data_IF_693766676539
#
_entry.id   IF_693766676539
#
_cell.length_a   1.000
_cell.length_b   1.000
_cell.length_c   1.000
_cell.angle_alpha   90.00
_cell.angle_beta   90.00
_cell.angle_gamma   90.00
#
_symmetry.space_group_name_H-M   'P 1'
#
loop_
_entity.id
_entity.type
_entity.pdbx_description
1 polymer ?
#
# COMPACT_ATOMS: atom_id res chain seq x y z
N UNK A 1 15.12 -24.94 -1.33
CA UNK A 1 14.97 -26.48 -0.88
C UNK A 1 15.87 -27.37 -0.59
N UNK A 2 16.72 -26.97 -1.03
CA UNK A 2 18.39 -27.86 -0.65
C UNK A 2 18.68 -28.05 0.89
N UNK A 3 18.75 -26.61 1.52
CA UNK A 3 18.87 -26.59 2.79
C UNK A 3 18.07 -27.13 3.68
N UNK A 4 16.72 -26.78 3.04
CA UNK A 4 15.84 -27.48 3.81
C UNK A 4 14.97 -28.68 4.36
N UNK A 5 15.48 -29.51 2.64
CA UNK A 5 15.90 -31.06 2.82
C UNK A 5 16.89 -31.17 3.94
N UNK A 6 17.83 -30.97 3.50
CA UNK A 6 19.09 -30.97 4.24
C UNK A 6 18.73 -31.11 5.86
N UNK A 7 17.86 -30.14 6.27
CA UNK A 7 17.58 -30.02 7.84
C UNK A 7 16.96 -31.60 8.08
N UNK A 8 15.82 -31.55 7.20
CA UNK A 8 14.93 -32.78 7.67
C UNK A 8 15.42 -33.94 6.97
N UNK A 9 16.73 -33.90 6.47
CA UNK A 9 17.19 -35.84 6.26
C UNK A 9 16.42 -35.80 4.94
N UNK A 10 16.03 -35.37 4.18
CA UNK A 10 15.08 -35.66 2.90
C UNK A 10 16.16 -35.68 1.79
N UNK A 11 15.94 -36.87 0.88
CA UNK A 11 15.89 -37.14 -0.10
C UNK A 11 15.31 -36.38 -1.79
N UNK A 12 15.72 -36.37 -2.67
CA UNK A 12 14.77 -35.20 -3.52
C UNK A 12 14.42 -36.34 -4.88
N UNK A 13 13.36 -35.94 -5.11
CA UNK A 13 12.66 -36.98 -6.51
C UNK A 13 12.11 -35.94 -7.51
N UNK A 14 12.26 -36.50 -8.77
CA UNK A 14 11.78 -35.82 -9.44
C UNK A 14 10.01 -35.97 -9.95
N UNK A 15 9.50 -34.50 -9.54
CA UNK A 15 8.00 -35.06 -9.36
C UNK A 15 7.34 -34.41 -11.09
N UNK A 16 6.64 -35.16 -11.82
CA UNK A 16 6.33 -35.45 -12.84
C UNK A 16 5.49 -34.02 -13.05
N UNK A 17 4.53 -34.29 -12.05
CA UNK A 17 2.80 -33.50 -12.27
C UNK A 17 3.82 -31.78 -12.41
N UNK A 18 4.68 -31.51 -11.34
CA UNK A 18 5.15 -30.21 -11.59
C UNK A 18 5.84 -29.94 -12.77
N UNK A 19 6.57 -30.90 -13.43
CA UNK A 19 7.68 -30.83 -14.81
C UNK A 19 6.35 -30.37 -15.70
N UNK A 20 5.17 -31.15 -15.43
CA UNK A 20 4.39 -30.83 -16.88
C UNK A 20 3.61 -29.47 -16.53
N UNK A 21 3.37 -29.20 -15.57
CA UNK A 21 2.89 -27.45 -14.77
C UNK A 21 3.95 -26.64 -15.47
N UNK A 22 5.09 -26.76 -15.22
CA UNK A 22 6.49 -26.00 -15.55
C UNK A 22 6.08 -25.69 -17.36
N UNK A 23 6.39 -26.57 -18.03
CA UNK A 23 5.86 -26.90 -19.04
C UNK A 23 5.17 -26.10 -19.96
N UNK A 24 3.42 -26.19 -19.35
CA UNK A 24 2.82 -25.67 -20.15
C UNK A 24 2.86 -23.98 -19.60
N UNK A 25 3.45 -23.61 -18.59
CA UNK A 25 3.54 -22.12 -18.12
C UNK A 25 4.57 -21.60 -19.40
N UNK A 26 5.89 -22.40 -19.07
CA UNK A 26 6.89 -21.74 -20.44
C UNK A 26 6.20 -21.76 -21.73
N UNK A 27 5.55 -22.84 -22.14
CA UNK A 27 4.41 -22.50 -23.43
C UNK A 27 3.62 -21.68 -23.46
N UNK A 28 2.88 -21.09 -22.85
CA UNK A 28 1.86 -19.64 -21.96
C UNK A 28 2.62 -18.68 -22.27
N UNK A 29 3.74 -18.69 -21.75
CA UNK A 29 4.86 -17.12 -21.86
C UNK A 29 5.06 -16.90 -23.05
N UNK A 30 5.16 -17.95 -23.91
CA UNK A 30 5.98 -17.81 -25.31
C UNK A 30 7.64 -17.47 -25.34
N UNK A 31 8.20 -18.43 -24.10
CA UNK A 31 9.35 -18.83 -24.11
C UNK A 31 9.28 -20.36 -24.63
N UNK A 32 9.87 -20.04 -26.06
CA UNK A 32 10.87 -21.67 -26.52
C UNK A 32 11.53 -22.34 -25.90
N UNK A 33 12.40 -21.69 -24.91
CA UNK A 33 13.72 -22.55 -24.52
C UNK A 33 13.86 -23.25 -22.94
N UNK A 34 13.24 -24.65 -22.58
CA UNK A 34 13.23 -24.99 -21.16
C UNK A 34 14.99 -24.96 -20.73
N UNK A 35 15.64 -24.71 -19.72
CA UNK A 35 16.63 -24.72 -19.22
C UNK A 35 16.51 -25.70 -17.72
N UNK A 36 17.98 -26.07 -17.35
CA UNK A 36 18.49 -27.37 -16.20
C UNK A 36 17.82 -26.51 -15.04
N UNK A 37 17.63 -25.24 -15.03
CA UNK A 37 16.95 -24.72 -13.82
C UNK A 37 15.49 -24.59 -13.91
N UNK A 38 14.84 -24.81 -14.20
CA UNK A 38 13.46 -25.27 -14.97
C UNK A 38 13.08 -26.85 -14.38
N UNK A 39 14.48 -28.03 -14.53
CA UNK A 39 14.33 -29.00 -14.67
C UNK A 39 14.22 -28.92 -12.67
N UNK A 40 14.91 -28.22 -12.25
CA UNK A 40 15.26 -28.38 -10.78
C UNK A 40 14.43 -28.22 -9.81
N UNK A 41 13.25 -26.94 -10.37
CA UNK A 41 12.12 -26.72 -9.79
C UNK A 41 11.71 -27.97 -9.37
N UNK A 42 11.33 -29.07 -10.49
CA UNK A 42 10.59 -30.28 -10.06
C UNK A 42 10.98 -30.80 -9.45
N UNK A 43 12.28 -31.04 -8.73
CA UNK A 43 12.78 -31.60 -8.19
C UNK A 43 12.16 -31.22 -7.01
N UNK A 44 11.69 -32.40 -5.90
CA UNK A 44 10.88 -32.21 -4.92
C UNK A 44 11.53 -33.02 -3.34
N UNK A 45 11.89 -32.74 -2.82
CA UNK A 45 12.31 -33.44 -1.41
C UNK A 45 10.95 -34.58 -0.73
N UNK A 46 11.67 -35.35 -0.93
CA UNK A 46 10.27 -36.58 0.22
C UNK A 46 9.60 -36.64 0.94
N UNK A 47 8.54 -36.86 0.98
CA UNK A 47 7.65 -36.51 2.18
C UNK A 47 7.00 -34.47 2.25
N UNK A 48 7.12 -33.62 1.28
CA UNK A 48 7.14 -32.63 0.87
C UNK A 48 5.42 -32.22 0.39
N UNK A 49 4.69 -31.82 0.68
CA UNK A 49 3.16 -31.22 0.63
C UNK A 49 3.67 -29.95 -0.83
N UNK A 50 3.58 -30.46 -2.00
CA UNK A 50 3.73 -29.34 -2.71
C UNK A 50 2.27 -28.49 -2.83
N UNK A 51 2.96 -27.40 -3.14
CA UNK A 51 1.81 -25.68 -3.47
C UNK A 51 1.70 -25.71 -4.37
N UNK A 52 1.29 -26.01 -5.32
CA UNK A 52 0.69 -25.67 -7.01
C UNK A 52 0.87 -23.76 -6.89
N UNK A 53 2.04 -23.43 -7.69
CA UNK A 53 2.13 -21.97 -8.11
C UNK A 53 1.32 -21.81 -9.61
N UNK A 54 0.21 -20.56 -9.37
CA UNK A 54 -0.60 -20.64 -10.11
C UNK A 54 -0.27 -19.26 -11.45
N UNK A 55 0.68 -18.37 -10.70
CA UNK A 55 1.20 -17.28 -11.34
C UNK A 55 2.86 -17.78 -11.96
N UNK A 56 3.39 -18.47 -11.43
CA UNK A 56 4.57 -18.54 -12.20
C UNK A 56 5.02 -19.93 -12.79
N UNK A 57 6.36 -20.07 -12.74
CA UNK A 57 6.93 -21.93 -12.64
C UNK A 57 7.18 -22.61 -11.49
N UNK A 58 7.77 -22.33 -10.61
CA UNK A 58 8.29 -22.64 -9.41
C UNK A 58 7.27 -23.18 -8.37
N UNK A 59 7.15 -24.89 -8.21
CA UNK A 59 6.44 -25.01 -6.97
C UNK A 59 6.49 -24.12 -5.80
N UNK A 60 5.94 -24.12 -4.70
CA UNK A 60 6.43 -24.44 -3.31
C UNK A 60 6.04 -25.15 -2.52
N UNK A 61 6.59 -25.27 -1.37
CA UNK A 61 6.52 -27.21 -0.38
C UNK A 61 6.69 -26.77 0.53
N UNK A 62 5.77 -27.78 1.65
CA UNK A 62 6.06 -27.64 2.91
C UNK A 62 6.42 -28.73 3.53
N UNK A 63 7.42 -28.70 4.27
CA UNK A 63 8.08 -30.54 4.81
C UNK A 63 7.53 -29.87 6.34
N UNK A 64 6.91 -31.32 7.04
CA UNK A 64 7.11 -31.06 8.10
C UNK A 64 7.30 -32.40 8.90
N UNK A 65 7.79 -32.10 10.24
CA UNK A 65 8.18 -32.95 11.14
C UNK A 65 7.80 -32.71 12.55
N UNK A 66 7.66 -33.68 13.25
CA UNK A 66 7.16 -33.47 14.29
C UNK A 66 5.88 -32.24 14.63
N UNK A 67 6.70 -31.12 15.13
CA UNK A 67 6.67 -30.07 15.77
C UNK A 67 7.24 -28.67 14.92
N UNK A 68 7.80 -29.26 13.78
CA UNK A 68 8.53 -28.31 12.82
C UNK A 68 8.14 -28.47 11.68
N UNK A 69 8.05 -26.97 10.67
CA UNK A 69 7.32 -26.91 9.83
C UNK A 69 8.18 -25.57 8.98
N UNK A 70 8.73 -26.56 7.59
CA UNK A 70 9.27 -25.07 6.58
C UNK A 70 8.71 -24.96 5.10
N UNK A 71 8.16 -23.55 5.54
CA UNK A 71 6.66 -23.63 4.39
C UNK A 71 8.03 -22.67 2.99
N UNK A 72 8.51 -23.30 2.21
CA UNK A 72 8.77 -22.19 0.95
C UNK A 72 8.58 -22.20 -0.22
N UNK A 73 8.48 -20.77 -0.48
CA UNK A 73 7.14 -20.01 -1.52
C UNK A 73 8.11 -19.05 -2.57
N UNK A 74 7.96 -18.94 -3.55
CA UNK A 74 8.83 -18.51 -4.89
C UNK A 74 8.98 -17.15 -4.29
N UNK A 75 9.88 -16.37 -4.75
CA UNK A 75 10.55 -14.76 -4.31
C UNK A 75 9.49 -13.61 -5.06
N UNK A 76 9.08 -13.78 -6.01
CA UNK A 76 8.27 -12.90 -6.82
C UNK A 76 6.73 -12.56 -6.31
N UNK A 77 6.83 -11.42 -5.42
CA UNK A 77 6.02 -10.89 -5.14
C UNK A 77 4.64 -11.43 -5.19
N UNK A 78 4.16 -11.24 -6.49
CA UNK A 78 2.44 -11.45 -7.06
C UNK A 78 2.91 -13.31 -6.62
N UNK A 79 3.48 -13.99 -6.68
CA UNK A 79 3.50 -15.57 -6.94
C UNK A 79 3.34 -16.05 -5.54
N UNK A 80 4.27 -15.69 -4.71
CA UNK A 80 4.10 -15.71 -3.12
C UNK A 80 2.74 -14.89 -2.73
N UNK A 81 2.16 -14.26 -2.83
CA UNK A 81 1.61 -13.28 -2.53
C UNK A 81 -0.13 -14.69 -2.45
N UNK A 82 -0.06 -14.87 -3.91
CA UNK A 82 -0.77 -15.63 -4.59
C UNK A 82 -0.88 -17.09 -4.06
N UNK A 83 0.31 -17.80 -3.58
CA UNK A 83 0.40 -19.11 -3.40
C UNK A 83 -0.13 -18.85 -1.93
N UNK A 84 0.63 -17.59 -1.08
CA UNK A 84 0.11 -17.85 0.40
C UNK A 84 -1.29 -17.76 0.65
N UNK A 85 -1.88 -17.13 -0.14
CA UNK A 85 -3.72 -16.77 -0.17
C UNK A 85 -4.58 -18.11 -0.33
N UNK A 86 -4.00 -18.62 -1.24
CA UNK A 86 -4.75 -19.65 -1.68
C UNK A 86 -4.27 -21.14 -1.25
N UNK A 87 -2.91 -21.54 -0.76
CA UNK A 87 -2.42 -22.58 0.00
C UNK A 87 -1.80 -22.49 1.19
N UNK A 88 -1.13 -21.76 1.60
CA UNK A 88 -0.56 -21.57 3.05
C UNK A 88 -1.43 -20.44 3.89
N UNK A 89 -2.40 -19.91 3.73
CA UNK A 89 -3.57 -19.66 4.87
C UNK A 89 -4.16 -20.85 5.46
N UNK A 90 -4.41 -21.40 4.22
CA UNK A 90 -5.37 -22.51 4.45
C UNK A 90 -4.93 -23.65 5.62
N UNK A 91 -3.73 -23.56 5.15
CA UNK A 91 -2.63 -24.90 5.61
C UNK A 91 -3.05 -24.56 7.44
N UNK A 92 -2.15 -23.18 7.43
CA UNK A 92 -1.33 -22.45 8.71
C UNK A 92 -2.95 -22.94 9.50
N UNK A 93 -4.28 -22.13 9.49
CA UNK A 93 -5.53 -22.04 9.66
C UNK A 93 -6.08 -23.60 10.41
N UNK A 94 -5.42 -24.69 10.00
CA UNK A 94 -5.53 -25.95 10.78
C UNK A 94 -5.00 -26.25 12.08
N UNK A 95 -3.70 -25.60 12.34
CA UNK A 95 -3.20 -25.10 14.03
C UNK A 95 -3.16 -24.38 14.87
N UNK A 96 -4.40 -23.37 14.24
CA UNK A 96 -4.75 -22.20 15.33
C UNK A 96 -6.08 -22.41 15.28
N UNK A 97 -6.53 -22.24 16.76
CA UNK A 97 -7.15 -22.30 17.09
C UNK A 97 -8.38 -20.54 17.27
N UNK A 98 -7.49 -19.44 17.11
CA UNK A 98 -7.38 -18.24 17.35
C UNK A 98 -7.71 -17.92 16.56
N UNK A 99 -8.95 -16.38 16.34
CA UNK A 99 -9.09 -15.57 15.34
C UNK A 99 -8.28 -14.63 15.51
N UNK A 100 -7.78 -13.92 14.54
CA UNK A 100 -6.51 -12.54 14.42
C UNK A 100 -7.73 -11.40 13.25
N UNK A 101 -7.80 -10.45 13.99
CA UNK A 101 -8.54 -9.10 13.29
C UNK A 101 -7.36 -7.97 13.55
N UNK A 102 -7.07 -7.68 12.86
CA UNK A 102 -5.85 -6.07 12.14
C UNK A 102 -7.33 -4.98 11.75
N UNK A 103 -6.87 -3.89 12.48
CA UNK A 103 -7.68 -2.38 11.96
C UNK A 103 -6.40 -1.64 11.85
N UNK A 104 -6.78 -0.85 11.00
CA UNK A 104 -5.87 0.38 10.47
C UNK A 104 -5.70 1.61 10.81
N UNK A 105 -4.86 2.36 10.98
CA UNK A 105 -5.40 3.71 11.35
C UNK A 105 -4.17 4.60 10.23
N UNK A 106 -4.72 5.59 9.48
CA UNK A 106 -3.90 6.55 8.85
C UNK A 106 -3.55 7.94 9.55
N UNK A 107 -2.85 8.30 9.28
CA UNK A 107 -2.15 9.74 9.48
C UNK A 107 -2.09 10.45 8.88
N UNK A 108 -2.35 11.97 9.05
CA UNK A 108 -1.76 13.30 8.21
C UNK A 108 -1.61 14.18 8.53
N UNK A 109 -0.46 14.82 8.77
CA UNK A 109 0.33 15.83 9.23
C UNK A 109 1.64 15.35 10.80
N UNK A 110 1.52 14.06 10.55
CA UNK A 110 2.39 13.79 11.47
C UNK A 110 3.60 12.86 11.20
N UNK A 111 4.90 12.91 11.04
CA UNK A 111 5.54 12.21 10.99
C UNK A 111 6.18 11.06 11.65
N UNK A 112 6.45 9.61 11.18
CA UNK A 112 6.46 8.47 11.80
C UNK A 112 7.20 8.00 13.15
N UNK A 113 8.31 8.70 12.99
CA UNK A 113 9.58 9.28 14.68
C UNK A 113 8.49 10.00 15.74
N UNK A 114 8.09 11.00 15.08
CA UNK A 114 7.05 11.73 16.19
C UNK A 114 5.91 10.85 16.71
N UNK A 115 4.92 10.28 15.51
CA UNK A 115 3.83 9.25 16.48
C UNK A 115 4.61 8.18 17.03
N UNK A 116 5.60 7.53 16.99
CA UNK A 116 6.05 6.48 17.31
C UNK A 116 6.42 7.39 19.07
N UNK A 117 7.39 8.32 19.02
CA UNK A 117 7.47 8.87 20.09
C UNK A 117 6.47 9.09 21.22
N UNK A 118 5.15 9.53 20.44
CA UNK A 118 4.24 9.67 21.13
C UNK A 118 3.29 8.53 22.03
N UNK A 119 3.03 7.62 21.05
CA UNK A 119 2.65 6.04 21.47
C UNK A 119 3.50 5.43 22.03
N UNK A 120 5.01 5.66 22.35
CA UNK A 120 6.21 4.90 22.88
C UNK A 120 5.71 4.11 23.60
N UNK A 121 4.82 4.41 24.92
CA UNK A 121 4.90 3.80 26.04
C UNK A 121 3.93 2.57 25.68
N UNK A 122 2.89 2.96 24.71
CA UNK A 122 2.14 1.61 24.03
C UNK A 122 3.14 1.09 23.60
N UNK A 123 3.79 1.30 22.68
CA UNK A 123 4.45 0.36 21.87
C UNK A 123 5.52 -0.77 22.63
N UNK A 124 5.85 -0.34 23.73
CA UNK A 124 6.90 -0.76 24.50
C UNK A 124 6.13 -1.87 25.45
N UNK A 125 5.24 -1.84 25.58
CA UNK A 125 4.41 -2.50 26.45
C UNK A 125 3.09 -3.19 26.33
N UNK A 126 3.47 -3.50 24.95
CA UNK A 126 2.59 -4.26 23.80
C UNK A 126 2.90 -5.70 24.08
N UNK A 127 1.60 -6.17 24.06
CA UNK A 127 1.23 -8.15 23.47
C UNK A 127 0.62 -8.36 23.00
N UNK A 128 -0.80 -8.12 23.30
CA UNK A 128 -2.32 -8.50 23.09
C UNK A 128 -2.87 -6.83 23.15
N UNK A 129 -3.54 -6.22 22.33
CA UNK A 129 -3.23 -6.32 20.27
C UNK A 129 -1.65 -5.48 20.36
N UNK A 130 -1.33 -6.23 19.36
CA UNK A 130 0.32 -5.77 18.54
C UNK A 130 -0.30 -4.69 17.77
N UNK A 131 1.15 -3.88 17.81
CA UNK A 131 1.04 -2.73 16.87
C UNK A 131 1.93 -2.56 16.12
N UNK A 132 2.10 -1.98 14.82
CA UNK A 132 3.07 -1.46 14.09
C UNK A 132 2.57 -0.40 13.07
N UNK A 133 4.10 0.46 13.10
CA UNK A 133 4.20 1.85 12.22
C UNK A 133 4.40 1.47 11.16
N UNK A 134 4.22 1.71 9.66
CA UNK A 134 4.62 1.60 8.62
C UNK A 134 4.66 3.42 8.30
N UNK A 135 5.53 4.04 7.68
CA UNK A 135 5.68 5.17 7.02
C UNK A 135 5.51 4.83 5.41
N UNK A 136 5.21 5.97 4.90
CA UNK A 136 4.37 6.30 3.80
C UNK A 136 4.67 7.77 3.25
N UNK A 137 4.58 8.13 2.08
CA UNK A 137 4.92 9.57 1.54
C UNK A 137 3.79 10.08 2.01
N UNK A 138 3.99 11.36 2.89
CA UNK A 138 3.40 12.56 3.42
C UNK A 138 2.42 11.62 4.29
N UNK A 139 2.43 10.48 4.84
CA UNK A 139 1.18 10.27 5.66
C UNK A 139 2.11 8.60 6.39
N UNK A 140 1.33 8.32 7.98
CA UNK A 140 1.80 6.98 8.53
C UNK A 140 0.83 6.23 8.74
N UNK A 141 0.70 4.95 8.00
CA UNK A 141 -0.08 4.28 8.50
C UNK A 141 0.05 3.59 9.67
N UNK A 142 -0.73 3.07 10.75
CA UNK A 142 -0.74 2.32 11.86
C UNK A 142 -1.71 1.04 11.80
N UNK A 143 -1.12 -0.02 12.06
CA UNK A 143 -1.66 -1.36 12.35
C UNK A 143 -1.99 -2.20 13.76
N UNK A 144 -2.81 -2.27 13.77
CA UNK A 144 -3.23 -2.70 15.26
C UNK A 144 -3.70 -4.24 15.31
N UNK A 145 -3.13 -5.21 15.79
CA UNK A 145 -3.80 -6.67 15.22
C UNK A 145 -3.98 -6.86 16.59
N UNK A 146 -5.04 -7.63 16.83
CA UNK A 146 -5.62 -8.66 18.04
C UNK A 146 -5.73 -9.81 17.53
N UNK A 147 -5.62 -10.90 18.88
CA UNK A 147 -5.78 -12.22 18.55
C UNK A 147 -6.54 -13.13 19.69
N UNK A 148 -7.51 -13.55 19.67
CA UNK A 148 -8.57 -13.82 20.54
C UNK A 148 -9.17 -15.53 20.07
N UNK A 149 -10.36 -15.84 20.72
CA UNK A 149 -10.87 -17.27 20.87
C UNK A 149 -12.17 -16.75 19.96
N UNK A 150 -12.36 -15.44 19.71
CA UNK A 150 -13.61 -15.07 18.98
C UNK A 150 -13.18 -13.68 18.20
N UNK A 151 -14.02 -13.10 16.77
CA UNK A 151 -13.81 -11.99 16.49
C UNK A 151 -14.47 -10.96 17.46
N UNK A 152 -15.24 -11.13 18.11
CA UNK A 152 -16.10 -9.69 19.25
C UNK A 152 -14.68 -9.43 19.63
N UNK A 153 -14.16 -10.56 20.09
CA UNK A 153 -12.89 -9.99 21.84
C UNK A 153 -12.31 -9.69 20.96
N UNK A 154 -11.44 -10.14 19.61
CA UNK A 154 -10.48 -9.00 18.64
C UNK A 154 -11.18 -7.78 18.39
N UNK A 155 -12.24 -7.67 18.26
CA UNK A 155 -12.41 -6.16 17.60
C UNK A 155 -12.77 -5.51 19.30
N UNK A 156 -12.91 -5.96 20.51
CA UNK A 156 -13.22 -4.99 21.76
C UNK A 156 -11.80 -4.52 22.11
N UNK A 157 -10.57 -5.79 21.84
CA UNK A 157 -9.08 -5.35 22.17
C UNK A 157 -8.72 -4.36 21.49
N UNK A 158 -9.27 -3.94 20.29
CA UNK A 158 -8.73 -3.03 19.28
C UNK A 158 -9.22 -1.56 19.12
N UNK A 159 -10.42 -2.00 20.00
CA UNK A 159 -11.22 -0.51 19.85
C UNK A 159 -10.92 -0.02 21.07
N UNK A 160 -10.35 -0.29 22.35
CA UNK A 160 -9.93 -0.02 23.51
C UNK A 160 -8.51 -0.19 23.39
N UNK A 161 -7.88 0.28 22.26
CA UNK A 161 -6.59 0.37 21.97
C UNK A 161 -6.29 1.47 21.07
N UNK A 162 -7.30 1.61 19.95
CA UNK A 162 -7.54 2.74 19.12
C UNK A 162 -8.11 4.01 20.38
N UNK A 163 -8.88 3.88 21.03
CA UNK A 163 -9.30 4.99 21.89
C UNK A 163 -8.20 5.60 22.74
N UNK A 164 -7.11 5.06 22.78
CA UNK A 164 -5.91 6.22 23.80
C UNK A 164 -4.91 6.40 22.15
N UNK A 165 -4.68 5.51 21.59
CA UNK A 165 -4.43 6.29 20.04
C UNK A 165 -4.99 7.66 20.08
N UNK A 166 -6.30 8.16 19.52
CA UNK A 166 -7.51 8.66 19.67
C UNK A 166 -7.57 10.01 20.49
N UNK A 167 -6.80 9.55 21.55
CA UNK A 167 -6.78 10.45 22.79
C UNK A 167 -5.09 11.18 22.37
N UNK A 168 -4.05 10.42 22.10
CA UNK A 168 -2.87 11.22 21.60
C UNK A 168 -2.49 12.06 20.69
N UNK A 169 -3.59 11.24 19.38
CA UNK A 169 -2.83 12.30 18.11
C UNK A 169 -4.17 11.84 16.97
N UNK A 170 -5.40 11.84 18.17
CA UNK A 170 -6.81 11.65 16.89
C UNK A 170 -7.08 12.87 15.83
N UNK A 171 -6.48 13.95 16.48
CA UNK A 171 -6.70 15.29 15.54
C UNK A 171 -6.24 14.87 14.29
N UNK A 172 -5.11 13.91 13.96
CA UNK A 172 -4.03 13.41 12.89
C UNK A 172 -4.45 11.98 12.25
N UNK A 173 -5.70 11.80 12.65
CA UNK A 173 -6.28 10.54 12.27
C UNK A 173 -7.16 11.16 10.98
N UNK A 174 -7.15 10.93 9.92
CA UNK A 174 -7.90 10.77 8.67
C UNK A 174 -8.97 9.51 8.50
N UNK A 175 -8.30 8.06 8.46
CA UNK A 175 -8.71 7.11 8.19
C UNK A 175 -8.50 6.25 8.88
N UNK A 176 -9.77 5.41 9.69
CA UNK A 176 -9.48 4.22 10.15
C UNK A 176 -10.59 3.06 9.56
N UNK A 177 -9.74 1.84 9.40
CA UNK A 177 -10.58 0.67 8.69
C UNK A 177 -10.13 -1.02 8.94
N UNK A 178 -10.48 -1.53 8.27
CA UNK A 178 -9.55 -2.73 8.13
C UNK A 178 -8.60 -3.28 6.83
N UNK A 179 -8.36 -4.51 6.78
CA UNK A 179 -6.97 -4.41 5.69
C UNK A 179 -6.98 -3.75 4.11
N UNK A 180 -8.40 -3.37 3.56
CA UNK A 180 -8.74 -2.62 2.89
C UNK A 180 -8.26 -1.78 2.39
N UNK A 181 -7.96 -0.43 3.40
CA UNK A 181 -7.58 0.78 4.04
C UNK A 181 -6.00 0.58 3.71
N UNK A 182 -5.56 -0.07 3.98
CA UNK A 182 -3.95 -0.44 3.43
C UNK A 182 -3.63 -0.27 2.13
N UNK A 183 -4.37 -0.17 1.17
CA UNK A 183 -4.16 -0.13 -0.36
C UNK A 183 -3.98 1.00 -0.56
N UNK A 184 -3.60 1.30 -1.78
CA UNK A 184 -2.90 2.46 -2.58
C UNK A 184 -4.46 3.08 -2.53
N UNK A 185 -5.85 3.10 -3.09
CA UNK A 185 -7.26 3.28 -3.19
C UNK A 185 -7.63 3.69 -1.95
N UNK A 186 -6.67 4.08 -0.35
CA UNK A 186 -7.35 4.59 0.74
C UNK A 186 -5.97 5.95 0.89
N UNK A 187 -4.93 5.52 -0.10
CA UNK A 187 -4.14 6.80 -0.15
C UNK A 187 -4.66 8.45 -0.05
N UNK A 188 -4.63 9.42 0.72
CA UNK A 188 -4.97 10.93 0.78
C UNK A 188 -5.73 11.06 0.08
N UNK A 189 -4.99 11.29 -1.08
CA UNK A 189 -5.52 11.76 -2.15
C UNK A 189 -6.64 11.48 -3.12
N UNK A 190 -6.64 10.12 -3.08
CA UNK A 190 -8.31 9.27 -3.09
C UNK A 190 -9.33 9.65 -2.51
N UNK A 191 -8.73 9.76 -1.07
CA UNK A 191 -9.98 10.48 -0.11
C UNK A 191 -10.32 11.46 -0.91
N UNK A 192 -9.60 12.27 -0.67
CA UNK A 192 -9.92 13.68 -0.80
C UNK A 192 -10.45 13.94 -2.50
N UNK A 193 -10.13 13.14 -3.32
CA UNK A 193 -11.18 12.87 -4.71
C UNK A 193 -12.56 12.49 -4.37
N UNK A 194 -12.90 11.35 -3.39
CA UNK A 194 -13.84 10.72 -3.06
C UNK A 194 -14.67 11.96 -2.25
N UNK A 195 -14.20 13.02 -1.08
CA UNK A 195 -14.69 13.86 -0.68
C UNK A 195 -15.24 15.17 -1.53
N UNK A 196 -14.43 15.10 -2.65
CA UNK A 196 -15.20 16.36 -3.25
C UNK A 196 -16.25 16.00 -4.45
N UNK A 197 -16.17 14.48 -5.24
CA UNK A 197 -17.11 14.29 -5.83
C UNK A 197 -18.50 13.93 -5.02
N UNK A 198 -18.37 13.58 -3.30
CA UNK A 198 -20.00 13.26 -2.45
C UNK A 198 -20.05 14.49 -1.87
N UNK A 199 -19.21 15.36 -1.89
CA UNK A 199 -19.92 16.67 -1.88
C UNK A 199 -20.34 17.82 -2.78
N UNK A 200 -20.22 16.96 -4.35
CA UNK A 200 -20.31 17.99 -5.45
C UNK A 200 -19.64 19.69 -5.20
N UNK A 201 -18.29 19.59 -4.84
CA UNK A 201 -17.48 20.23 -4.66
C UNK A 201 -16.40 20.65 -6.10
N UNK A 202 -15.92 21.43 -6.09
CA UNK A 202 -15.35 21.73 -7.47
C UNK A 202 -13.88 22.08 -7.24
N UNK A 203 -13.21 21.82 -7.78
CA UNK A 203 -11.14 22.06 -7.93
C UNK A 203 -11.02 22.27 -9.11
N UNK A 204 -10.06 23.45 -8.82
CA UNK A 204 -8.97 24.37 -10.11
C UNK A 204 -7.70 23.94 -9.60
N UNK A 205 -6.75 23.82 -10.32
CA UNK A 205 -5.20 23.37 -9.82
C UNK A 205 -4.46 24.42 -10.72
N UNK A 206 -3.43 24.98 -10.52
CA UNK A 206 -2.30 25.76 -10.86
C UNK A 206 -0.56 25.25 -10.13
N UNK A 207 -0.26 24.44 -11.30
CA UNK A 207 0.99 23.61 -10.77
C UNK A 207 2.30 24.47 -11.14
N UNK A 208 3.47 24.35 -10.61
CA UNK A 208 4.80 24.65 -11.29
C UNK A 208 5.83 23.08 -10.91
N UNK A 209 6.30 23.34 -9.90
CA UNK A 209 7.18 22.63 -9.54
C UNK A 209 7.18 21.11 -9.76
N UNK A 210 5.52 20.75 -9.32
CA UNK A 210 4.87 19.19 -9.25
C UNK A 210 4.69 18.72 -10.96
N UNK A 211 4.63 19.66 -11.95
CA UNK A 211 4.34 19.09 -13.46
C UNK A 211 3.74 18.72 -13.36
N UNK A 212 2.55 19.04 -13.13
CA UNK A 212 1.18 18.32 -13.13
C UNK A 212 0.70 16.73 -12.17
N UNK A 213 1.77 16.82 -11.29
CA UNK A 213 1.56 15.45 -10.33
C UNK A 213 0.05 14.90 -9.52
N UNK A 214 0.09 16.63 -8.96
CA UNK A 214 -0.95 16.73 -7.87
C UNK A 214 -2.59 16.60 -9.17
N UNK A 215 -2.00 16.87 -10.09
CA UNK A 215 -3.61 16.51 -10.80
C UNK A 215 -3.75 15.05 -11.38
N UNK A 216 -2.62 14.50 -11.53
CA UNK A 216 -2.21 12.94 -11.49
C UNK A 216 -3.11 11.97 -10.68
N UNK A 217 -2.39 12.68 -9.57
CA UNK A 217 -2.90 11.57 -8.43
C UNK A 217 -4.41 11.73 -8.25
N UNK A 218 -5.14 13.07 -8.32
CA UNK A 218 -6.77 12.96 -8.45
C UNK A 218 -7.17 12.40 -9.21
N UNK A 219 -6.76 12.60 -10.86
CA UNK A 219 -7.38 11.79 -11.75
C UNK A 219 -7.25 10.18 -12.11
N UNK A 220 -6.56 9.59 -10.61
CA UNK A 220 -6.70 7.75 -10.48
C UNK A 220 -7.98 7.65 -10.07
N UNK A 221 -8.48 8.81 -9.20
CA UNK A 221 -10.08 7.90 -8.80
C UNK A 221 -11.30 8.11 -10.07
N UNK A 222 -11.78 7.47 -10.74
CA UNK A 222 -12.83 7.35 -11.96
C UNK A 222 -13.98 8.08 -11.16
N UNK A 223 -14.76 9.31 -12.11
CA UNK A 223 -15.66 10.00 -11.63
C UNK A 223 -15.25 11.13 -11.26
N UNK A 224 -13.94 11.60 -11.44
CA UNK A 224 -13.41 13.16 -10.42
C UNK A 224 -13.58 14.15 -11.69
N UNK A 225 -14.11 13.90 -12.93
CA UNK A 225 -14.24 14.52 -13.86
C UNK A 225 -15.08 15.86 -13.58
N UNK A 226 -16.40 15.69 -13.08
CA UNK A 226 -17.52 16.77 -12.93
C UNK A 226 -17.04 17.59 -11.55
N UNK A 227 -15.90 16.74 -10.87
CA UNK A 227 -15.06 17.79 -9.49
C UNK A 227 -13.81 19.00 -10.11
N UNK A 228 -13.22 18.13 -11.05
CA UNK A 228 -11.60 18.80 -11.29
C UNK A 228 -12.06 19.48 -12.52
N UNK A 229 -12.58 20.76 -12.22
CA UNK A 229 -12.49 21.52 -13.34
C UNK A 229 -11.55 21.62 -14.40
N UNK A 230 -10.12 22.42 -14.12
CA UNK A 230 -9.12 22.55 -14.70
C UNK A 230 -7.73 22.42 -14.00
N UNK A 231 -6.67 21.84 -14.74
CA UNK A 231 -5.44 21.78 -14.03
C UNK A 231 -4.28 22.59 -14.63
N UNK A 232 -4.12 23.44 -14.48
CA UNK A 232 -2.44 24.43 -15.47
C UNK A 232 -1.60 24.07 -15.07
N UNK A 233 -0.24 23.75 -15.98
CA UNK A 233 1.27 23.55 -15.16
C UNK A 233 1.33 25.29 -16.19
N UNK A 234 1.83 25.69 -15.14
CA UNK A 234 2.37 27.58 -15.50
C UNK A 234 4.29 26.89 -14.97
N UNK A 235 4.93 26.14 -15.30
CA UNK A 235 6.29 26.23 -15.15
C UNK A 235 7.30 27.39 -15.15
N UNK A 236 7.00 28.34 -16.25
CA UNK A 236 7.96 29.53 -16.78
C UNK A 236 7.37 30.67 -15.59
N UNK A 237 7.87 32.01 -15.29
CA UNK A 237 7.53 32.94 -14.85
C UNK A 237 6.71 33.66 -15.80
N UNK A 238 7.06 33.70 -17.63
CA UNK A 238 5.93 33.99 -18.24
C UNK A 238 4.39 33.23 -18.67
N UNK A 239 4.61 32.13 -18.34
CA UNK A 239 3.35 31.44 -18.08
C UNK A 239 2.65 31.49 -16.70
N UNK A 240 3.02 32.12 -15.65
CA UNK A 240 2.82 32.68 -15.04
C UNK A 240 1.77 33.78 -14.93
N UNK A 241 2.34 34.85 -15.19
CA UNK A 241 2.00 36.36 -15.92
C UNK A 241 0.89 36.11 -16.86
N UNK A 242 1.03 35.50 -17.97
CA UNK A 242 -0.10 35.61 -19.17
C UNK A 242 -1.40 34.64 -19.03
N UNK A 243 -0.94 33.54 -17.73
CA UNK A 243 -2.24 31.80 -17.91
C UNK A 243 -2.53 32.68 -16.53
N UNK A 244 -2.27 33.15 -15.70
CA UNK A 244 -2.64 33.59 -13.96
C UNK A 244 -2.79 34.53 -13.69
N UNK A 245 -1.90 35.96 -14.34
CA UNK A 245 -2.36 36.60 -14.06
C UNK A 245 -0.94 37.21 -13.02
N UNK A 246 -0.35 36.29 -12.67
CA UNK A 246 0.72 36.91 -11.71
C UNK A 246 1.66 38.28 -11.63
N UNK A 247 1.81 38.64 -11.03
CA UNK A 247 1.91 40.01 -11.28
C UNK A 247 3.81 40.02 -11.46
N UNK A 248 4.24 41.25 -12.24
CA UNK A 248 5.78 40.97 -12.94
C UNK A 248 6.39 41.24 -11.43
N UNK A 249 6.28 42.14 -10.80
CA UNK A 249 6.75 42.90 -9.36
C UNK A 249 6.78 42.05 -8.68
N UNK A 250 5.52 40.63 -8.37
CA UNK A 250 5.79 40.15 -7.48
C UNK A 250 6.97 39.16 -7.55
N UNK A 251 6.86 38.65 -8.95
CA UNK A 251 8.38 37.62 -9.58
C UNK A 251 9.69 38.30 -8.85
N UNK A 252 9.28 39.53 -8.99
CA UNK A 252 10.86 39.99 -9.01
C UNK A 252 11.70 40.53 -7.81
N UNK A 253 10.47 40.90 -7.18
CA UNK A 253 10.70 40.76 -5.61
C UNK A 253 10.64 39.73 -4.54
N UNK A 254 9.78 38.55 -4.94
CA UNK A 254 9.65 37.95 -3.99
C UNK A 254 10.06 36.45 -4.36
N UNK A 255 10.42 36.52 -5.86
CA UNK A 255 10.91 35.18 -7.00
C UNK A 255 9.64 34.16 -6.98
N UNK A 256 10.21 33.14 -7.80
CA UNK A 256 8.60 32.02 -8.23
C UNK A 256 8.12 31.65 -7.09
N UNK A 257 8.74 30.78 -6.44
CA UNK A 257 9.18 30.27 -5.41
C UNK A 257 8.81 30.89 -3.76
N UNK A 258 7.31 31.55 -3.54
CA UNK A 258 7.44 32.29 -2.88
C UNK A 258 5.84 32.03 -2.65
N UNK A 259 5.25 32.26 -1.10
CA UNK A 259 4.17 32.34 -0.66
C UNK A 259 3.08 33.39 -1.48
N UNK A 260 4.05 35.19 -2.10
CA UNK A 260 3.25 35.89 -2.66
C UNK A 260 2.89 35.41 -3.95
N UNK A 261 3.59 34.24 -4.94
CA UNK A 261 3.54 33.85 -5.76
C UNK A 261 3.06 32.98 -5.82
N UNK A 262 2.11 31.67 -5.15
CA UNK A 262 1.40 30.84 -4.61
C UNK A 262 0.28 31.49 -4.66
N UNK A 263 0.54 32.49 -3.70
CA UNK A 263 -1.15 33.12 -3.75
C UNK A 263 -2.13 34.14 -4.85
N UNK A 264 -1.34 34.82 -5.44
CA UNK A 264 -1.81 34.90 -7.12
C UNK A 264 -1.81 34.13 -8.07
N UNK A 265 -1.23 32.69 -7.87
CA UNK A 265 -1.43 31.59 -8.66
C UNK A 265 -3.16 31.52 -8.67
N UNK A 266 -3.12 30.93 -6.93
CA UNK A 266 -4.56 30.20 -6.42
C UNK A 266 -5.48 31.07 -7.03
N UNK A 267 -5.39 32.47 -6.53
CA UNK A 267 -6.48 33.32 -7.30
C UNK A 267 -6.62 33.31 -8.59
N UNK A 268 -5.62 33.50 -9.67
CA UNK A 268 -5.35 33.16 -11.10
C UNK A 268 -6.67 31.93 -11.64
N UNK A 269 -5.92 30.93 -10.57
CA UNK A 269 -6.41 29.55 -11.50
C UNK A 269 -8.22 30.04 -10.54
N UNK A 270 -8.30 30.37 -9.48
CA UNK A 270 -10.04 30.25 -9.24
C UNK A 270 -10.28 31.44 -9.58
N UNK A 271 -10.24 32.28 -9.74
CA UNK A 271 -10.81 33.44 -11.02
C UNK A 271 -11.62 32.94 -12.26
N UNK A 272 -10.67 32.33 -12.65
CA UNK A 272 -10.36 31.63 -14.26
C UNK A 272 -11.96 31.02 -14.39
N UNK A 273 -11.65 29.35 -13.72
CA UNK A 273 -12.95 28.32 -13.31
C UNK A 273 -13.95 28.64 -12.32
N UNK A 274 -14.05 29.58 -11.55
CA UNK A 274 -14.84 29.93 -10.48
C UNK A 274 -15.09 28.57 -9.81
N UNK A 275 -14.07 27.67 -9.28
CA UNK A 275 -14.28 26.35 -8.37
C UNK A 275 -14.61 26.63 -6.82
N UNK A 276 -15.45 25.88 -6.61
CA UNK A 276 -15.15 25.77 -4.94
C UNK A 276 -13.91 25.94 -3.89
N UNK A 277 -13.15 25.20 -4.56
CA UNK A 277 -11.85 25.05 -3.90
C UNK A 277 -10.08 25.46 -5.25
N UNK A 278 -9.42 26.40 -5.12
CA UNK A 278 -8.55 26.32 -6.11
C UNK A 278 -7.19 25.73 -5.17
N UNK A 279 -6.27 24.94 -5.83
CA UNK A 279 -4.50 24.89 -5.02
C UNK A 279 -4.05 24.90 -5.85
N UNK A 280 -2.64 25.82 -5.50
CA UNK A 280 -1.21 26.41 -6.34
C UNK A 280 -0.36 25.63 -5.59
N UNK A 281 0.70 25.30 -6.66
CA UNK A 281 2.35 24.82 -6.27
C UNK A 281 2.71 25.50 -6.88
N UNK A 282 3.92 25.87 -6.33
CA UNK A 282 5.23 26.87 -6.75
C UNK A 282 6.59 26.60 -6.04
#
# INVERSE_FOLDING_TARGET
>A
KECAAQYFGRDFYFHEYSWVKILERIARSGMSTVTNNNKKQAMIPDGAIILENFCGTAPGIILEEENKKIILMPGPPREMKDMFEKSVRPYLQKFSTKKFVSKYVRFYGIGESLLETKIKHILDNQDNPTLALYAKTGEVLLRITASADSVSECEKMIEKQLEKIEEIAGDKIYLVGDESISSSQTELHNIVSSLLVENELTISIAESLTGGKLTSMLVERSGISDSLLESIVCYSNKSKITTLGVKEETLEKYGAVSEQTAIEMVQGVAKRFNSDIAVATT
#
